data_IF_189125669239
#
_entry.id   IF_189125669239
#
_cell.length_a   1.000
_cell.length_b   1.000
_cell.length_c   1.000
_cell.angle_alpha   90.00
_cell.angle_beta   90.00
_cell.angle_gamma   90.00
#
_symmetry.space_group_name_H-M   'P 1'
#
loop_
_entity.id
_entity.type
_entity.pdbx_description
1 polymer ?
#
# COMPACT_ATOMS: atom_id res chain seq x y z
N UNK A 1 12.46 3.54 -9.44
CA UNK A 1 11.01 4.60 -9.06
C UNK A 1 11.17 5.10 -10.40
N UNK A 2 9.57 5.04 -10.35
CA UNK A 2 9.03 6.14 -11.84
C UNK A 2 7.99 7.14 -10.93
N UNK A 3 7.84 8.14 -11.74
CA UNK A 3 6.35 9.22 -11.69
C UNK A 3 5.09 8.80 -11.29
N UNK A 4 3.92 8.65 -10.61
CA UNK A 4 2.71 8.44 -10.42
C UNK A 4 1.62 9.45 -11.92
N UNK A 5 2.52 10.67 -11.55
CA UNK A 5 1.32 11.42 -12.17
C UNK A 5 1.46 11.03 -13.84
N UNK A 6 0.08 11.44 -13.78
CA UNK A 6 -0.54 11.26 -15.26
C UNK A 6 -0.75 9.92 -15.19
N UNK A 7 -0.57 8.88 -14.85
CA UNK A 7 -0.43 7.64 -14.53
C UNK A 7 -1.61 6.91 -13.91
N UNK A 8 -2.33 5.43 -14.06
CA UNK A 8 -3.40 4.60 -13.28
C UNK A 8 -2.84 4.72 -11.88
N UNK A 9 -1.48 4.89 -11.46
CA UNK A 9 -0.85 4.49 -9.99
C UNK A 9 -0.87 5.97 -9.20
N UNK A 10 -1.77 6.61 -9.69
CA UNK A 10 -1.61 8.38 -8.85
C UNK A 10 -2.41 8.33 -8.21
N UNK A 11 -2.46 8.01 -6.86
CA UNK A 11 -3.36 8.48 -5.62
C UNK A 11 -3.08 9.37 -4.94
N UNK A 12 -2.25 10.54 -5.11
CA UNK A 12 -2.16 12.48 -4.57
C UNK A 12 -3.65 13.04 -4.52
N UNK A 13 -4.48 12.21 -5.45
CA UNK A 13 -5.76 12.72 -5.27
C UNK A 13 -6.76 11.83 -5.26
N UNK A 14 -7.75 11.94 -4.03
CA UNK A 14 -8.68 10.60 -4.03
C UNK A 14 -9.30 10.51 -5.09
N UNK A 15 -8.96 8.87 -5.56
CA UNK A 15 -9.95 8.09 -6.63
C UNK A 15 -10.79 6.35 -6.06
N UNK A 16 -11.27 6.32 -7.04
CA UNK A 16 -11.92 4.77 -6.38
C UNK A 16 -10.95 3.98 -6.86
N UNK A 17 -10.73 3.13 -6.53
CA UNK A 17 -9.57 2.22 -6.41
C UNK A 17 -10.08 1.28 -7.77
N UNK A 18 -11.35 1.37 -7.75
CA UNK A 18 -11.91 0.30 -8.87
C UNK A 18 -11.85 1.13 -10.94
N UNK A 19 -11.52 2.39 -10.34
CA UNK A 19 -11.71 3.09 -11.93
C UNK A 19 -10.71 3.10 -12.49
N UNK A 20 -9.29 2.64 -11.83
CA UNK A 20 -8.15 2.44 -13.17
C UNK A 20 -7.69 1.20 -12.84
N UNK A 21 -8.03 -0.17 -12.01
CA UNK A 21 -7.52 -0.94 -11.42
C UNK A 21 -6.95 -2.24 -12.52
N UNK A 22 -8.11 -2.23 -13.56
CA UNK A 22 -7.72 -3.13 -14.69
C UNK A 22 -7.37 -2.50 -16.34
N UNK A 23 -6.71 -0.98 -15.81
CA UNK A 23 -6.33 -0.24 -17.17
C UNK A 23 -5.08 -0.86 -17.53
N UNK A 24 -4.83 -0.58 -18.89
CA UNK A 24 -3.77 -1.44 -19.59
C UNK A 24 -2.10 -1.01 -19.34
N UNK A 25 -1.75 -0.73 -18.46
CA UNK A 25 -0.63 -0.18 -17.48
C UNK A 25 0.16 -1.19 -17.38
N UNK A 26 1.73 -1.19 -17.75
CA UNK A 26 2.50 -2.04 -17.26
C UNK A 26 2.67 -3.31 -16.24
N UNK A 27 2.34 -1.88 -15.13
CA UNK A 27 2.53 -2.86 -13.65
C UNK A 27 1.41 -3.29 -13.29
N UNK A 28 0.21 -2.68 -13.45
CA UNK A 28 -1.43 -3.27 -13.43
C UNK A 28 -1.22 -4.30 -13.32
N UNK A 29 -0.64 -4.89 -15.22
CA UNK A 29 -0.85 -6.17 -16.29
C UNK A 29 -0.15 -7.10 -15.45
N UNK A 30 1.53 -6.98 -14.74
CA UNK A 30 2.22 -7.63 -13.74
C UNK A 30 1.39 -8.39 -12.67
N UNK A 31 0.59 -6.96 -12.23
CA UNK A 31 -0.20 -7.50 -10.57
C UNK A 31 -1.20 -8.30 -11.24
N UNK A 32 -2.10 -8.06 -12.26
CA UNK A 32 -3.33 -8.27 -11.59
C UNK A 32 -4.36 -7.26 -11.22
N UNK A 33 -3.82 -6.31 -11.56
CA UNK A 33 -4.50 -4.89 -10.85
C UNK A 33 -3.38 -4.40 -9.74
N UNK A 34 -3.32 -3.37 -8.43
CA UNK A 34 -2.68 -2.58 -7.54
C UNK A 34 -1.87 -4.04 -6.85
N UNK A 35 -0.44 -3.74 -6.97
CA UNK A 35 0.38 -4.71 -6.10
C UNK A 35 1.53 -4.27 -6.21
N UNK A 36 2.17 -3.35 -5.67
CA UNK A 36 3.32 -2.31 -6.13
C UNK A 36 3.46 -1.61 -4.79
N UNK A 37 4.82 -1.09 -4.73
CA UNK A 37 5.09 -0.41 -3.23
C UNK A 37 5.20 0.77 -4.06
N UNK A 38 4.45 1.89 -2.89
CA UNK A 38 4.60 3.43 -3.35
C UNK A 38 5.55 3.89 -2.89
N UNK A 39 6.83 4.85 -3.55
CA UNK A 39 7.37 5.50 -2.56
C UNK A 39 6.92 6.68 -2.09
N UNK A 40 6.74 6.79 -0.61
CA UNK A 40 6.32 8.07 0.35
C UNK A 40 6.94 9.56 0.39
N UNK A 41 6.43 10.46 -0.20
CA UNK A 41 7.08 11.63 -0.20
C UNK A 41 7.00 12.11 1.11
N UNK A 42 8.29 13.11 0.87
CA UNK A 42 8.74 13.61 2.04
C UNK A 42 9.68 12.69 3.57
N UNK A 43 9.81 11.90 2.90
CA UNK A 43 10.47 10.84 4.09
C UNK A 43 11.47 11.56 4.60
N UNK A 44 11.29 11.17 6.23
CA UNK A 44 11.99 12.12 7.10
C UNK A 44 12.31 11.21 8.48
N UNK A 45 12.01 9.87 8.36
CA UNK A 45 11.85 8.69 9.42
C UNK A 45 11.05 9.11 10.52
N UNK A 46 10.22 10.21 10.49
CA UNK A 46 8.93 10.39 11.73
C UNK A 46 8.06 9.99 10.64
N UNK A 47 7.04 9.40 12.41
CA UNK A 47 5.44 8.75 11.70
C UNK A 47 4.68 10.26 11.04
N UNK A 48 4.20 10.23 9.69
CA UNK A 48 3.10 10.50 9.17
C UNK A 48 1.96 9.66 8.90
N UNK A 49 0.96 10.69 8.02
CA UNK A 49 0.06 10.17 7.82
C UNK A 49 0.35 9.86 6.27
N UNK A 50 0.15 8.74 5.23
CA UNK A 50 0.73 8.02 4.32
C UNK A 50 -0.35 8.15 3.23
N UNK A 51 -1.47 7.49 3.93
CA UNK A 51 -3.00 6.81 3.17
C UNK A 51 -4.10 6.91 3.78
N UNK A 52 -4.99 7.25 3.23
CA UNK A 52 -6.56 7.29 3.64
C UNK A 52 -7.03 6.19 2.76
N UNK A 53 -8.22 5.43 3.20
CA UNK A 53 -8.93 4.56 2.27
C UNK A 53 -10.59 4.94 2.99
N UNK A 54 -11.42 5.77 2.21
CA UNK A 54 -12.83 6.00 2.43
C UNK A 54 -13.82 4.81 1.58
N UNK A 55 -14.57 4.00 2.89
CA UNK A 55 -15.79 3.07 2.39
C UNK A 55 -17.07 3.72 2.48
N UNK A 56 -17.56 4.40 1.37
CA UNK A 56 -18.91 5.59 1.36
C UNK A 56 -19.94 4.97 1.19
N UNK A 57 -19.96 3.75 1.49
CA UNK A 57 -21.41 2.43 1.67
C UNK A 57 -21.40 2.31 3.22
N UNK A 58 -20.22 1.67 3.81
CA UNK A 58 -20.12 1.68 4.97
C UNK A 58 -20.04 2.99 5.93
N UNK A 59 -19.93 4.12 5.42
CA UNK A 59 -19.56 5.22 6.19
C UNK A 59 -18.41 4.69 7.27
N UNK A 60 -17.23 3.91 6.95
CA UNK A 60 -15.99 3.68 7.17
C UNK A 60 -14.64 4.71 7.24
N UNK A 61 -13.86 4.71 7.83
CA UNK A 61 -12.25 5.28 6.85
C UNK A 61 -11.56 4.86 7.85
N UNK A 62 -10.13 4.83 7.20
CA UNK A 62 -9.25 4.00 8.14
C UNK A 62 -8.04 4.87 7.29
N UNK A 63 -7.53 5.27 7.97
CA UNK A 63 -6.18 6.18 7.88
C UNK A 63 -4.53 5.18 8.19
N UNK A 64 -3.37 5.39 7.56
CA UNK A 64 -2.20 4.77 8.12
C UNK A 64 -1.11 5.68 8.25
N UNK A 65 -0.69 5.64 9.45
CA UNK A 65 0.62 6.40 9.51
C UNK A 65 1.55 5.30 9.81
N UNK A 66 3.19 5.68 9.39
CA UNK A 66 4.61 5.03 9.53
C UNK A 66 5.11 6.15 9.31
N UNK A 67 6.88 5.52 9.81
CA UNK A 67 7.92 6.03 9.85
C UNK A 67 8.62 5.43 8.69
N UNK A 68 8.21 4.94 8.00
CA UNK A 68 8.74 4.17 6.84
C UNK A 68 8.83 4.76 5.79
N UNK A 69 9.62 4.29 4.72
CA UNK A 69 9.89 5.29 3.66
C UNK A 69 8.56 4.70 2.27
N UNK A 70 8.19 3.15 2.67
CA UNK A 70 7.24 2.62 0.96
C UNK A 70 5.73 2.68 2.10
N UNK A 71 5.12 2.12 1.06
CA UNK A 71 4.00 1.59 1.54
C UNK A 71 3.33 0.33 -0.23
N UNK A 72 3.42 -0.90 0.10
CA UNK A 72 3.03 -1.91 -0.66
C UNK A 72 0.93 -1.99 -0.66
N UNK A 73 1.05 -1.20 -1.96
CA UNK A 73 -0.35 -1.50 -1.84
C UNK A 73 -1.08 -2.81 -2.45
N UNK A 74 -1.56 -3.54 -1.97
CA UNK A 74 -2.15 -5.22 -2.63
C UNK A 74 -3.67 -4.86 -2.46
N UNK A 75 -4.09 -4.85 -3.84
CA UNK A 75 -6.06 -4.31 -4.01
C UNK A 75 -6.28 -6.11 -3.90
N UNK A 76 -6.19 -7.13 -3.36
CA UNK A 76 -6.64 -8.28 -2.79
C UNK A 76 -6.91 -9.21 -4.39
N UNK A 77 -6.00 -9.15 -5.68
CA UNK A 77 -6.06 -9.07 -6.73
C UNK A 77 -5.76 -11.03 -7.04
N UNK A 78 -5.02 -11.68 -5.87
CA UNK A 78 -4.93 -13.38 -5.82
C UNK A 78 -5.92 -14.21 -5.12
N UNK A 79 -7.03 -13.22 -4.54
CA UNK A 79 -7.45 -14.09 -3.40
C UNK A 79 -8.52 -15.04 -4.01
N UNK A 80 -8.16 -16.33 -3.85
CA UNK A 80 -9.31 -17.19 -4.67
C UNK A 80 -10.39 -17.60 -3.62
N UNK A 81 -11.40 -17.48 -4.09
CA UNK A 81 -12.79 -17.42 -3.78
C UNK A 81 -12.89 -18.96 -2.65
N UNK A 82 -12.88 -18.05 -1.64
CA UNK A 82 -13.61 -19.13 -0.28
C UNK A 82 -14.23 -18.45 1.07
N UNK A 83 -15.05 -19.59 1.73
CA UNK A 83 -15.57 -18.88 2.55
C UNK A 83 -15.07 -18.49 3.99
N UNK A 84 -14.95 -17.56 4.43
CA UNK A 84 -14.34 -16.50 5.40
C UNK A 84 -15.20 -16.71 6.81
N UNK A 85 -15.27 -15.95 7.38
CA UNK A 85 -15.99 -15.68 9.35
C UNK A 85 -17.41 -14.78 8.42
N UNK A 86 -18.49 -15.96 9.30
CA UNK A 86 -19.82 -15.73 9.13
C UNK A 86 -20.18 -16.26 7.98
N UNK A 87 -19.51 -17.20 7.52
CA UNK A 87 -19.94 -17.81 6.34
C UNK A 87 -19.97 -17.04 4.73
N UNK A 88 -19.24 -15.77 5.00
CA UNK A 88 -19.15 -14.24 4.13
C UNK A 88 -18.19 -14.95 3.22
N UNK A 89 -18.67 -15.07 1.48
CA UNK A 89 -17.80 -15.34 0.48
C UNK A 89 -16.98 -14.44 0.57
N UNK A 90 -15.29 -14.32 0.61
CA UNK A 90 -13.92 -14.02 -0.08
C UNK A 90 -14.14 -13.72 -1.30
N UNK A 91 -13.66 -13.04 -1.93
CA UNK A 91 -13.76 -13.35 -3.59
C UNK A 91 -12.34 -11.89 -4.32
N UNK A 92 -11.49 -12.43 -5.06
CA UNK A 92 -11.29 -11.39 -5.82
C UNK A 92 -11.46 -10.24 -5.83
N UNK A 93 -10.60 -9.27 -5.02
CA UNK A 93 -10.73 -7.94 -4.84
C UNK A 93 -11.55 -7.06 -3.21
N UNK A 94 -12.06 -8.64 -3.02
CA UNK A 94 -13.03 -8.21 -1.49
C UNK A 94 -12.12 -7.90 -0.17
N UNK A 95 -10.94 -7.43 -0.49
CA UNK A 95 -9.84 -6.66 0.68
C UNK A 95 -8.50 -5.74 -0.13
N UNK A 96 -8.24 -4.84 0.90
CA UNK A 96 -6.65 -4.38 0.56
C UNK A 96 -5.89 -4.41 1.75
N UNK A 97 -4.70 -4.54 1.21
CA UNK A 97 -3.59 -4.48 2.24
C UNK A 97 -2.74 -3.20 1.76
N UNK A 98 -2.51 -2.52 2.88
CA UNK A 98 -1.46 -1.41 2.93
C UNK A 98 -0.36 -1.76 3.98
N UNK A 99 0.77 -2.42 3.19
CA UNK A 99 1.98 -2.62 3.98
C UNK A 99 3.13 -1.87 4.29
N UNK A 100 3.51 -0.93 4.90
CA UNK A 100 4.17 -0.25 5.41
C UNK A 100 5.50 -1.14 5.36
N UNK A 101 6.73 -0.06 4.64
CA UNK A 101 7.72 -1.54 4.41
C UNK A 101 9.04 -0.22 3.75
N UNK A 102 10.38 -0.81 3.96
CA UNK A 102 11.87 -0.63 2.59
C UNK A 102 11.24 -0.94 1.98
N UNK A 103 11.63 -0.07 0.62
CA UNK A 103 11.31 -0.83 -0.71
C UNK A 103 12.10 -1.94 -1.43
N UNK A 104 11.21 -2.72 -2.37
CA UNK A 104 11.82 -4.25 -2.82
C UNK A 104 13.31 -4.02 -3.08
N UNK A 105 14.13 -4.72 -2.95
CA UNK A 105 15.56 -4.99 -3.18
C UNK A 105 16.56 -4.04 -2.53
N UNK A 106 15.97 -3.22 -1.57
CA UNK A 106 16.55 -2.10 -1.08
C UNK A 106 18.13 -2.87 -0.54
N UNK A 107 18.14 -3.78 -0.21
CA UNK A 107 19.26 -4.81 0.19
C UNK A 107 20.46 -4.65 -1.08
N UNK A 108 20.46 -4.14 -1.98
CA UNK A 108 21.29 -4.41 -3.42
C UNK A 108 21.03 -2.89 -4.39
N UNK A 109 20.49 -1.66 -3.76
CA UNK A 109 20.14 -0.93 -4.24
C UNK A 109 20.84 0.36 -3.26
N UNK A 110 22.04 0.71 -3.10
CA UNK A 110 22.31 1.54 -2.08
C UNK A 110 22.03 3.08 -2.42
N UNK A 111 21.19 3.32 -3.02
CA UNK A 111 20.44 4.51 -3.30
C UNK A 111 19.60 4.60 -2.66
N UNK A 112 18.81 3.70 -2.28
CA UNK A 112 17.06 3.08 -1.50
C UNK A 112 17.86 3.70 0.17
N UNK A 113 16.34 4.00 0.53
CA UNK A 113 16.62 3.87 2.31
C UNK A 113 17.17 2.45 3.04
N UNK A 114 18.14 2.67 3.55
CA UNK A 114 19.06 0.96 4.43
C UNK A 114 18.16 0.57 4.99
N UNK A 115 17.80 -0.82 4.32
CA UNK A 115 16.89 -2.06 5.17
C UNK A 115 18.15 -2.99 6.04
N UNK A 116 19.26 -2.46 6.57
CA UNK A 116 20.10 -3.58 7.19
C UNK A 116 20.22 -3.06 8.73
N UNK A 117 19.66 -3.88 9.62
CA UNK A 117 19.77 -3.39 10.52
C UNK A 117 20.93 -4.35 11.31
N UNK A 118 21.20 -4.19 12.61
CA UNK A 118 22.19 -5.08 13.77
C UNK A 118 22.72 -4.54 14.92
N UNK A 119 23.40 -4.78 15.38
CA UNK A 119 24.32 -4.33 17.11
C UNK A 119 23.95 -2.60 17.24
N UNK A 120 24.34 -2.17 16.01
CA UNK A 120 24.42 0.12 16.30
C UNK A 120 23.07 0.19 15.54
N UNK A 121 22.30 -0.12 15.16
CA UNK A 121 20.93 -0.24 14.28
C UNK A 121 20.22 -0.76 14.73
N UNK A 122 19.37 -0.73 15.56
CA UNK A 122 17.65 -2.02 15.77
C UNK A 122 16.66 -1.44 14.60
N UNK A 123 16.44 -2.30 14.65
CA UNK A 123 15.08 -2.08 13.99
C UNK A 123 13.72 -1.97 14.64
N UNK A 124 13.40 -0.48 14.63
CA UNK A 124 12.28 0.10 15.66
C UNK A 124 11.15 1.03 14.82
N UNK A 125 10.51 0.73 14.47
CA UNK A 125 9.49 1.21 13.46
C UNK A 125 7.66 1.43 14.17
N UNK A 126 7.28 2.45 13.44
CA UNK A 126 5.97 2.21 13.95
C UNK A 126 5.31 2.36 12.88
N UNK A 127 3.90 1.61 12.93
CA UNK A 127 2.38 2.12 11.95
C UNK A 127 1.38 1.97 12.46
N UNK A 128 0.45 2.74 12.22
CA UNK A 128 -0.67 3.10 13.11
C UNK A 128 -1.94 2.67 12.13
N UNK A 129 -2.83 1.94 12.33
CA UNK A 129 -4.17 1.78 11.37
C UNK A 129 -4.92 2.64 12.42
N UNK A 130 -5.66 3.54 11.86
CA UNK A 130 -6.81 4.38 12.35
C UNK A 130 -8.12 4.06 12.02
N UNK A 131 -9.12 3.75 12.71
CA UNK A 131 -10.68 3.52 12.23
C UNK A 131 -10.99 4.64 12.56
N UNK A 132 -12.32 4.99 11.71
CA UNK A 132 -13.55 5.67 11.91
C UNK A 132 -14.84 5.05 11.00
N UNK A 133 -15.81 5.47 12.18
CA UNK A 133 -17.52 5.05 11.46
C UNK A 133 -18.20 5.38 12.74
#
# INVERSE_FOLDING_TARGET
ILPVKDTPMDFTTAKRIGDEIDADFLPLNIGGGYDQNWVLDDYDGKIRLIARVDDEVAYRSMEVYTDLPGVQFYAGNSIIPHKGKDDVEYVKRSALCLETQYFPDSANKPEFPSCFFGPDKNYDTTTIYKFFY
#
